data_IF_256635545319
#
_entry.id   IF_256635545319
#
_cell.length_a   1.000
_cell.length_b   1.000
_cell.length_c   1.000
_cell.angle_alpha   90.00
_cell.angle_beta   90.00
_cell.angle_gamma   90.00
#
_symmetry.space_group_name_H-M   'P 1'
#
loop_
_entity.id
_entity.type
_entity.pdbx_description
1 polymer ?
#
# COMPACT_ATOMS: atom_id res chain seq x y z
N UNK A 1 -22.46 -19.26 -11.00
CA UNK A 1 -22.18 -18.09 -10.19
C UNK A 1 -21.56 -17.38 -11.14
N UNK A 2 -21.98 -15.52 -11.06
CA UNK A 2 -21.51 -15.03 -11.59
C UNK A 2 -20.19 -14.14 -10.95
N UNK A 3 -19.00 -13.66 -12.01
CA UNK A 3 -17.64 -13.56 -11.81
C UNK A 3 -17.64 -12.10 -10.92
N UNK A 4 -18.14 -12.27 -9.33
CA UNK A 4 -18.11 -11.21 -8.31
C UNK A 4 -16.26 -10.49 -8.00
N UNK A 5 -15.61 -11.37 -9.18
CA UNK A 5 -14.04 -10.70 -9.19
C UNK A 5 -13.80 -9.04 -9.98
N UNK A 6 -15.15 -8.76 -10.50
CA UNK A 6 -14.88 -7.57 -11.34
C UNK A 6 -16.07 -6.30 -11.34
N UNK A 7 -16.15 -5.57 -11.34
CA UNK A 7 -17.01 -4.30 -11.60
C UNK A 7 -16.85 -2.94 -11.88
N UNK A 8 -16.90 -3.18 -13.58
CA UNK A 8 -16.68 -2.09 -14.49
C UNK A 8 -17.62 -1.03 -14.35
N UNK A 9 -18.60 -1.13 -13.77
CA UNK A 9 -19.45 0.37 -13.11
C UNK A 9 -18.82 1.16 -11.84
N UNK A 10 -17.98 0.24 -11.33
CA UNK A 10 -17.07 1.19 -10.53
C UNK A 10 -15.63 1.56 -10.96
N UNK A 11 -14.95 1.09 -11.69
CA UNK A 11 -14.04 1.36 -12.15
C UNK A 11 -14.47 2.66 -13.54
N UNK A 12 -15.60 2.75 -14.28
CA UNK A 12 -15.91 3.68 -15.10
C UNK A 12 -16.37 4.90 -13.84
N UNK A 13 -16.74 4.54 -12.26
CA UNK A 13 -17.16 6.19 -11.57
C UNK A 13 -15.68 6.33 -11.38
N UNK A 14 -15.01 5.58 -10.91
CA UNK A 14 -13.62 5.73 -10.66
C UNK A 14 -13.15 6.49 -11.66
N UNK A 15 -12.47 6.27 -13.04
CA UNK A 15 -12.32 7.18 -13.84
C UNK A 15 -13.01 8.25 -13.93
N UNK A 16 -14.29 8.68 -13.53
CA UNK A 16 -15.35 9.95 -14.28
C UNK A 16 -14.76 11.10 -13.32
N UNK A 17 -14.20 10.59 -11.72
CA UNK A 17 -13.80 11.29 -10.43
C UNK A 17 -12.70 11.69 -10.92
N UNK A 18 -11.63 10.87 -11.48
CA UNK A 18 -10.49 11.16 -11.94
C UNK A 18 -10.19 12.28 -13.09
N UNK A 19 -10.97 12.17 -14.18
CA UNK A 19 -10.82 13.03 -15.35
C UNK A 19 -11.53 14.33 -15.10
N UNK A 20 -12.34 14.24 -14.14
CA UNK A 20 -13.06 15.59 -13.66
C UNK A 20 -12.41 16.62 -12.43
N UNK A 21 -11.39 15.84 -11.74
CA UNK A 21 -10.88 16.41 -10.30
C UNK A 21 -9.49 15.91 -10.81
N UNK A 22 -8.47 16.79 -11.21
CA UNK A 22 -6.79 16.57 -11.27
C UNK A 22 -6.23 16.44 -10.19
N UNK A 23 -6.72 17.04 -8.86
CA UNK A 23 -6.60 16.90 -7.16
C UNK A 23 -6.39 15.24 -6.91
N UNK A 24 -7.50 15.03 -7.46
CA UNK A 24 -8.06 13.10 -7.17
C UNK A 24 -6.94 12.22 -8.09
N UNK A 25 -6.68 12.95 -9.43
CA UNK A 25 -6.10 11.97 -10.08
C UNK A 25 -4.79 11.76 -9.88
N UNK A 26 -4.22 13.07 -9.33
CA UNK A 26 -2.83 13.20 -8.11
C UNK A 26 -2.72 12.15 -7.00
N UNK A 27 -3.83 11.99 -6.41
CA UNK A 27 -4.01 11.32 -5.31
C UNK A 27 -4.05 9.83 -5.49
N UNK A 28 -4.63 9.34 -6.66
CA UNK A 28 -4.70 8.07 -6.84
C UNK A 28 -3.34 7.45 -7.15
N UNK A 29 -2.10 8.81 -7.67
CA UNK A 29 -1.03 7.51 -8.28
C UNK A 29 -0.50 6.52 -7.20
N UNK A 30 -0.47 7.10 -5.85
CA UNK A 30 -0.19 6.43 -4.61
C UNK A 30 -0.81 5.57 -4.30
N UNK A 31 -2.38 5.49 -4.51
CA UNK A 31 -2.98 4.13 -4.16
C UNK A 31 -3.59 3.57 -5.13
N UNK A 32 -3.70 3.36 -6.41
CA UNK A 32 -4.09 2.58 -7.12
C UNK A 32 -2.80 2.63 -8.64
N UNK A 33 -2.79 1.29 -8.98
CA UNK A 33 -1.75 0.81 -9.98
C UNK A 33 -2.51 0.18 -11.24
N UNK A 34 -2.24 0.47 -12.17
CA UNK A 34 -2.90 0.48 -13.70
C UNK A 34 -3.78 -1.24 -13.62
N UNK A 35 -3.54 -2.36 -12.71
CA UNK A 35 -3.46 -3.29 -12.88
C UNK A 35 -4.57 -3.58 -12.02
N UNK A 36 -5.43 -2.42 -11.12
CA UNK A 36 -6.25 -2.79 -10.45
C UNK A 36 -7.49 -2.75 -11.25
N UNK A 37 -7.53 -2.20 -12.94
CA UNK A 37 -8.57 -2.38 -13.84
C UNK A 37 -8.57 -3.03 -14.65
N UNK A 38 -10.16 -3.94 -14.92
CA UNK A 38 -10.56 -4.92 -15.32
C UNK A 38 -10.03 -5.09 -16.71
N UNK A 39 -11.22 -3.73 -17.28
CA UNK A 39 -11.66 -3.20 -18.84
C UNK A 39 -10.02 -2.58 -19.47
N UNK A 40 -9.89 -3.03 -20.94
CA UNK A 40 -8.73 -2.50 -21.27
C UNK A 40 -8.49 -1.08 -21.25
N UNK A 41 -9.82 -0.85 -21.62
CA UNK A 41 -9.87 0.59 -21.80
C UNK A 41 -9.62 1.91 -20.80
N UNK A 42 -9.92 1.11 -19.99
CA UNK A 42 -10.18 1.67 -18.23
C UNK A 42 -8.35 1.49 -17.83
N UNK A 43 -7.77 0.47 -18.36
CA UNK A 43 -6.74 0.52 -17.72
C UNK A 43 -5.81 1.34 -18.39
N UNK A 44 -5.96 1.52 -19.70
CA UNK A 44 -5.61 2.39 -20.99
C UNK A 44 -4.86 3.85 -20.23
N UNK A 45 -6.65 4.62 -20.46
CA UNK A 45 -6.91 5.51 -19.82
C UNK A 45 -6.22 5.72 -18.79
N UNK A 46 -6.26 4.98 -17.24
CA UNK A 46 -5.56 5.27 -16.12
C UNK A 46 -3.92 5.00 -16.15
N UNK A 47 -3.92 4.53 -16.73
CA UNK A 47 -2.21 4.41 -17.19
C UNK A 47 -1.49 5.66 -18.25
N UNK A 48 -2.25 6.39 -18.68
CA UNK A 48 -2.12 7.63 -19.35
C UNK A 48 -2.39 8.61 -18.41
N UNK A 49 -3.32 8.91 -17.32
CA UNK A 49 -3.23 9.44 -16.18
C UNK A 49 -2.39 9.69 -15.49
N UNK A 50 -2.33 8.28 -14.81
CA UNK A 50 -0.29 7.93 -13.73
C UNK A 50 0.83 8.42 -14.66
N UNK A 51 1.09 8.26 -15.81
CA UNK A 51 1.82 9.15 -16.69
C UNK A 51 2.24 10.67 -16.33
N UNK A 52 0.95 11.34 -16.80
CA UNK A 52 1.14 12.45 -17.17
C UNK A 52 1.19 12.59 -15.86
N UNK A 53 0.74 12.45 -14.44
CA UNK A 53 0.65 12.52 -13.26
C UNK A 53 2.22 12.83 -12.33
N UNK A 54 2.78 11.42 -12.47
CA UNK A 54 4.28 11.18 -12.45
C UNK A 54 5.31 12.09 -13.01
N UNK A 55 5.12 12.94 -14.62
CA UNK A 55 6.02 13.56 -15.39
C UNK A 55 5.56 15.11 -14.27
N UNK A 56 4.17 15.48 -13.45
CA UNK A 56 4.79 16.60 -12.83
C UNK A 56 3.00 17.54 -13.73
N UNK A 57 3.03 16.83 -15.07
CA UNK A 57 2.12 17.91 -15.61
C UNK A 57 0.39 17.69 -15.28
N UNK A 58 -0.15 18.76 -15.84
CA UNK A 58 -1.79 18.82 -15.49
C UNK A 58 -2.30 17.88 -15.64
N UNK A 59 -3.39 17.25 -15.39
CA UNK A 59 -3.95 16.17 -15.69
C UNK A 59 -5.36 16.38 -16.21
N UNK A 60 -5.58 16.78 -17.40
CA UNK A 60 -6.84 17.48 -18.07
C UNK A 60 -7.20 16.11 -19.53
N UNK A 61 -7.70 16.36 -19.80
CA UNK A 61 -8.75 15.49 -20.88
C UNK A 61 -7.98 15.73 -21.99
N UNK A 62 -7.22 16.78 -22.77
CA UNK A 62 -6.18 17.34 -23.93
C UNK A 62 -5.22 16.43 -23.43
N UNK A 63 -4.58 16.61 -22.15
CA UNK A 63 -3.34 15.79 -22.42
C UNK A 63 -3.38 14.11 -22.32
N UNK A 64 -4.88 14.04 -21.49
CA UNK A 64 -4.99 12.22 -21.53
C UNK A 64 -5.13 11.69 -23.49
N UNK A 65 -5.90 12.87 -23.96
CA UNK A 65 -5.78 12.47 -25.54
C UNK A 65 -4.55 12.28 -26.13
N UNK A 66 -3.97 13.10 -25.66
CA UNK A 66 -2.33 13.42 -26.19
C UNK A 66 -1.64 12.55 -26.10
N UNK A 67 -1.65 12.00 -24.48
CA UNK A 67 -0.83 10.76 -24.22
C UNK A 67 -1.54 9.12 -24.96
N UNK A 68 -2.54 9.46 -24.96
CA UNK A 68 -3.35 7.85 -25.53
C UNK A 68 -2.54 7.90 -26.97
N UNK A 69 -2.63 9.16 -27.69
CA UNK A 69 -2.85 9.32 -29.52
C UNK A 69 -1.30 9.08 -29.16
N UNK A 70 -0.45 9.65 -28.82
CA UNK A 70 1.50 9.37 -28.78
C UNK A 70 1.52 7.90 -28.74
N UNK A 71 0.50 7.24 -27.68
CA UNK A 71 0.99 5.62 -27.59
C UNK A 71 0.62 4.51 -28.32
N UNK A 72 -0.24 5.54 -29.72
CA UNK A 72 -1.03 5.10 -30.60
C UNK A 72 -2.24 3.74 -30.22
N UNK A 73 -2.91 4.37 -28.96
CA UNK A 73 -3.52 3.07 -28.68
C UNK A 73 -5.35 4.40 -28.87
N UNK A 74 -5.40 5.08 -29.60
CA UNK A 74 -6.52 6.12 -29.30
C UNK A 74 -6.97 5.73 -31.04
N UNK A 75 -8.37 4.97 -30.49
CA UNK A 75 -9.10 5.07 -31.90
C UNK A 75 -10.46 6.11 -31.72
N UNK A 76 -11.18 5.73 -32.46
CA UNK A 76 -12.84 6.41 -32.63
C UNK A 76 -13.49 6.16 -31.35
N UNK A 77 -13.27 4.89 -30.93
CA UNK A 77 -14.06 4.02 -29.90
C UNK A 77 -14.17 4.66 -28.54
N UNK A 78 -12.19 4.58 -28.54
CA UNK A 78 -11.80 4.94 -26.76
C UNK A 78 -12.14 6.34 -26.59
N UNK A 79 -12.25 7.27 -28.21
CA UNK A 79 -12.37 8.54 -27.66
C UNK A 79 -13.87 8.87 -27.07
N UNK A 80 -14.78 7.96 -28.05
CA UNK A 80 -16.32 8.34 -27.30
C UNK A 80 -16.28 8.00 -25.95
N UNK A 81 -15.62 6.95 -25.69
CA UNK A 81 -15.60 6.06 -24.35
C UNK A 81 -15.10 7.14 -23.37
N UNK A 82 -14.05 7.66 -23.50
CA UNK A 82 -13.66 9.12 -22.89
C UNK A 82 -14.26 9.92 -22.47
N UNK A 83 -14.79 10.67 -23.56
CA UNK A 83 -15.98 11.61 -23.38
C UNK A 83 -17.28 11.22 -22.54
N UNK A 84 -17.76 10.16 -22.78
CA UNK A 84 -18.66 9.68 -21.85
C UNK A 84 -18.64 9.61 -20.41
N UNK A 85 -17.31 9.28 -20.32
CA UNK A 85 -16.82 9.34 -18.51
C UNK A 85 -16.47 10.40 -17.90
N UNK A 86 -16.45 11.82 -19.34
CA UNK A 86 -15.86 13.18 -18.69
C UNK A 86 -17.91 13.44 -18.37
N UNK A 87 -18.26 13.11 -19.14
CA UNK A 87 -19.61 13.68 -18.91
C UNK A 87 -20.78 12.84 -17.96
N UNK A 88 -20.06 11.73 -17.30
CA UNK A 88 -21.13 10.81 -16.21
C UNK A 88 -21.21 11.89 -14.98
N UNK A 89 -20.07 12.80 -15.18
CA UNK A 89 -19.62 13.53 -13.58
C UNK A 89 -19.72 13.20 -11.97
N UNK A 90 -19.45 12.13 -12.38
CA UNK A 90 -19.62 11.41 -10.65
C UNK A 90 -19.14 11.97 -9.41
N UNK A 91 -19.60 11.55 -8.19
CA UNK A 91 -19.77 12.30 -6.91
C UNK A 91 -18.23 12.43 -6.47
N UNK A 92 -17.52 13.24 -6.38
CA UNK A 92 -15.66 12.92 -5.81
C UNK A 92 -15.61 12.61 -4.12
N UNK A 93 -16.71 12.62 -3.65
CA UNK A 93 -16.57 12.37 -2.24
C UNK A 93 -16.82 11.17 -2.07
N UNK A 94 -17.16 10.09 -3.21
CA UNK A 94 -16.96 8.76 -3.28
C UNK A 94 -15.94 8.05 -3.97
N UNK A 95 -14.98 8.82 -4.07
CA UNK A 95 -13.65 8.76 -4.33
C UNK A 95 -12.86 7.49 -3.83
N UNK A 96 -12.77 7.75 -2.06
CA UNK A 96 -11.65 6.66 -1.24
C UNK A 96 -12.82 5.48 -1.22
N UNK A 97 -13.81 5.14 -1.32
CA UNK A 97 -14.97 4.32 -1.75
C UNK A 97 -14.58 3.26 -2.77
N UNK A 98 -14.40 3.94 -3.51
CA UNK A 98 -14.35 3.13 -4.81
C UNK A 98 -13.08 2.92 -5.28
N UNK A 99 -12.06 4.04 -4.94
CA UNK A 99 -10.87 3.08 -4.84
C UNK A 99 -10.82 1.99 -3.71
N UNK A 100 -10.95 1.88 -2.75
CA UNK A 100 -11.13 0.53 -1.66
C UNK A 100 -12.07 -0.81 -2.57
N UNK A 101 -12.95 -0.37 -2.94
CA UNK A 101 -13.67 -1.27 -4.13
C UNK A 101 -12.55 -1.68 -5.01
N UNK A 102 -12.04 -0.89 -5.75
CA UNK A 102 -11.42 -1.81 -7.28
C UNK A 102 -10.05 -2.73 -6.30
N UNK A 103 -9.60 -1.81 -5.48
CA UNK A 103 -8.41 -2.44 -4.84
C UNK A 103 -8.58 -3.70 -4.05
N UNK A 104 -9.66 -4.20 -3.78
CA UNK A 104 -9.88 -5.15 -2.86
C UNK A 104 -10.34 -6.04 -4.07
N UNK A 105 -11.54 -6.22 -4.84
CA UNK A 105 -11.73 -6.96 -6.46
C UNK A 105 -10.13 -7.08 -7.14
N UNK A 106 -9.05 -6.27 -7.00
CA UNK A 106 -7.78 -6.54 -7.67
C UNK A 106 -7.17 -7.25 -6.60
N UNK A 107 -7.19 -7.33 -5.79
CA UNK A 107 -6.30 -8.37 -4.73
C UNK A 107 -7.14 -9.75 -4.67
N UNK A 108 -8.42 -9.98 -5.09
CA UNK A 108 -9.05 -11.15 -5.28
C UNK A 108 -8.54 -11.74 -6.31
N UNK A 109 -8.68 -10.51 -7.60
CA UNK A 109 -7.85 -11.58 -8.62
C UNK A 109 -6.94 -12.41 -8.82
N UNK A 110 -5.80 -11.02 -7.87
CA UNK A 110 -4.18 -11.59 -7.97
C UNK A 110 -4.33 -12.71 -7.14
N UNK A 111 -5.13 -13.01 -5.94
CA UNK A 111 -4.99 -14.22 -5.50
C UNK A 111 -5.88 -15.54 -5.67
N UNK A 112 -6.83 -15.34 -6.54
CA UNK A 112 -7.09 -16.17 -7.43
C UNK A 112 -6.20 -17.03 -8.42
N UNK A 113 -5.42 -16.23 -9.04
CA UNK A 113 -4.37 -16.60 -10.12
C UNK A 113 -3.23 -17.33 -9.37
N UNK A 114 -2.75 -16.70 -8.22
CA UNK A 114 -1.87 -17.15 -7.56
C UNK A 114 -2.19 -18.71 -6.42
N UNK A 115 -3.20 -18.68 -6.81
CA UNK A 115 -3.91 -20.09 -6.24
C UNK A 115 -3.96 -21.22 -7.51
N UNK A 116 -4.66 -20.37 -8.12
CA UNK A 116 -4.48 -21.46 -9.47
C UNK A 116 -2.93 -21.77 -9.98
N UNK A 117 -2.19 -21.30 -10.03
CA UNK A 117 -0.73 -21.12 -9.87
C UNK A 117 -0.50 -22.23 -9.55
N UNK A 118 -0.22 -22.01 -7.56
CA UNK A 118 0.08 -22.85 -7.26
C UNK A 118 -0.39 -24.13 -7.04
N UNK A 119 -1.70 -24.20 -7.69
CA UNK A 119 -2.43 -26.00 -7.90
C UNK A 119 -1.83 -26.73 -8.84
N UNK A 120 -1.68 -25.20 -10.14
CA UNK A 120 -1.04 -26.43 -11.37
C UNK A 120 0.45 -27.05 -10.76
N UNK A 121 1.25 -26.00 -9.97
CA UNK A 121 2.51 -26.21 -9.45
C UNK A 121 2.68 -27.62 -8.81
N UNK A 122 1.48 -27.62 -8.39
CA UNK A 122 1.54 -28.48 -7.09
C UNK A 122 0.97 -30.36 -7.98
N UNK A 123 0.29 -29.95 -9.03
CA UNK A 123 -0.31 -31.19 -9.60
C UNK A 123 1.32 -31.89 -10.48
N UNK A 124 1.94 -31.01 -11.11
CA UNK A 124 3.13 -31.01 -11.31
C UNK A 124 4.53 -31.70 -10.76
N UNK A 125 4.37 -31.47 -9.64
CA UNK A 125 5.19 -32.55 -8.68
C UNK A 125 6.39 -31.63 -8.20
N UNK A 126 6.13 -29.93 -8.20
CA UNK A 126 7.04 -28.99 -8.05
C UNK A 126 7.57 -29.21 -6.70
N UNK A 127 8.04 -28.82 -6.27
CA UNK A 127 9.50 -28.77 -5.15
C UNK A 127 8.92 -27.65 -4.38
N UNK A 128 8.72 -27.81 -2.84
CA UNK A 128 8.66 -26.46 -1.78
C UNK A 128 8.95 -25.36 -1.80
N UNK A 129 10.26 -24.98 -2.97
CA UNK A 129 11.19 -24.12 -2.72
C UNK A 129 10.28 -23.21 -4.35
N UNK A 130 9.83 -24.03 -5.12
CA UNK A 130 8.97 -23.82 -6.73
C UNK A 130 7.92 -22.92 -5.69
N UNK A 131 7.04 -23.74 -4.76
CA UNK A 131 6.01 -22.52 -3.91
C UNK A 131 6.53 -21.61 -3.28
N UNK A 132 7.14 -21.61 -2.96
CA UNK A 132 7.50 -20.57 -2.21
C UNK A 132 8.16 -19.18 -2.94
N UNK A 133 8.85 -19.13 -3.98
CA UNK A 133 9.03 -18.00 -4.72
C UNK A 133 7.55 -18.13 -5.57
N UNK A 134 6.58 -18.83 -5.75
CA UNK A 134 5.43 -18.42 -6.54
C UNK A 134 4.85 -17.74 -5.02
N UNK A 135 4.49 -17.85 -3.89
CA UNK A 135 4.04 -16.86 -2.95
C UNK A 135 4.67 -15.46 -2.50
N UNK A 136 6.20 -15.66 -2.82
CA UNK A 136 6.82 -14.40 -2.32
C UNK A 136 6.52 -13.69 -3.59
N UNK A 137 6.08 -13.73 -5.14
CA UNK A 137 6.05 -13.24 -5.70
C UNK A 137 4.71 -12.16 -5.65
N UNK A 138 3.71 -13.05 -4.96
CA UNK A 138 2.64 -12.21 -4.67
C UNK A 138 2.38 -11.37 -2.94
N UNK A 139 3.49 -11.76 -2.30
CA UNK A 139 3.77 -11.23 -0.82
C UNK A 139 3.12 -9.42 -1.02
N UNK A 140 3.70 -9.03 -2.54
CA UNK A 140 3.11 -7.53 -2.09
C UNK A 140 1.62 -7.27 -2.48
N UNK A 141 0.80 -8.02 -2.47
CA UNK A 141 -0.85 -8.14 -2.02
C UNK A 141 -1.28 -7.73 -1.03
N UNK A 142 -0.62 -8.46 0.09
CA UNK A 142 -0.40 -7.78 1.92
C UNK A 142 0.23 -6.41 2.35
N UNK A 143 1.38 -5.82 1.06
CA UNK A 143 2.37 -4.52 1.68
C UNK A 143 0.78 -3.20 1.32
N UNK A 144 0.51 -3.90 -0.10
CA UNK A 144 -0.11 -2.77 -0.34
C UNK A 144 -1.95 -2.50 0.37
N UNK A 145 -1.83 -2.87 2.03
CA UNK A 145 -2.68 -2.41 2.66
C UNK A 145 -2.25 -2.06 3.96
N UNK A 146 -1.06 -2.47 4.64
CA UNK A 146 -0.13 -2.06 4.84
C UNK A 146 1.15 -0.98 4.89
N UNK A 147 1.50 -1.43 3.81
CA UNK A 147 2.86 -0.78 2.83
C UNK A 147 2.64 0.85 2.76
N UNK A 148 3.58 1.47 3.51
CA UNK A 148 4.34 3.04 3.19
C UNK A 148 3.28 3.65 2.44
N UNK A 149 2.14 4.25 3.14
CA UNK A 149 1.60 5.36 2.56
C UNK A 149 2.92 6.24 3.72
N UNK A 150 3.27 7.28 3.06
CA UNK A 150 3.75 8.43 3.27
C UNK A 150 2.98 9.13 4.54
N UNK A 151 3.24 8.05 5.93
CA UNK A 151 2.35 8.82 6.98
C UNK A 151 1.86 10.01 7.11
N UNK A 152 1.02 10.47 6.55
CA UNK A 152 0.91 12.30 7.37
C UNK A 152 1.64 11.84 8.56
N UNK A 153 2.15 13.57 8.82
CA UNK A 153 2.80 13.88 10.01
C UNK A 153 1.47 14.13 11.04
N UNK A 154 0.41 14.45 10.42
CA UNK A 154 -0.72 14.41 11.36
C UNK A 154 -1.43 12.59 11.45
N UNK A 155 -1.31 11.69 10.81
CA UNK A 155 -1.30 10.23 10.98
C UNK A 155 -0.47 9.56 11.78
N UNK A 156 1.15 10.05 12.08
CA UNK A 156 1.56 9.21 13.10
C UNK A 156 1.51 10.03 14.48
N UNK A 157 1.13 11.49 14.29
CA UNK A 157 0.97 12.58 15.72
C UNK A 157 0.03 11.78 16.36
N UNK A 158 -1.38 11.54 15.59
CA UNK A 158 -2.44 11.11 16.17
C UNK A 158 -2.59 9.44 16.58
N UNK A 159 -1.71 8.68 15.82
CA UNK A 159 -1.53 6.95 16.38
C UNK A 159 -0.59 7.35 17.36
N UNK A 160 0.66 7.94 17.67
CA UNK A 160 1.20 8.02 19.11
C UNK A 160 0.47 8.62 20.23
N UNK A 161 -0.28 9.74 20.03
CA UNK A 161 -1.45 9.90 21.40
C UNK A 161 -2.26 8.78 21.74
N UNK A 162 -2.99 8.35 20.74
CA UNK A 162 -3.64 6.88 21.19
C UNK A 162 -2.98 5.84 21.63
N UNK A 163 -1.74 5.87 21.06
CA UNK A 163 -0.88 5.05 21.79
C UNK A 163 -0.57 5.28 23.22
N UNK A 164 -0.28 6.32 23.50
CA UNK A 164 -0.31 7.02 24.48
C UNK A 164 -1.17 7.17 25.88
N UNK A 165 -2.51 7.47 25.09
CA UNK A 165 -3.07 7.88 25.80
C UNK A 165 -3.96 5.94 26.72
N UNK A 166 -4.19 4.93 25.61
CA UNK A 166 -3.81 3.65 25.90
C UNK A 166 -2.92 3.16 27.27
N UNK A 167 -1.96 3.42 27.14
CA UNK A 167 -0.83 3.18 27.77
C UNK A 167 -1.00 3.75 28.93
N UNK A 168 -1.54 4.85 28.94
CA UNK A 168 -2.12 5.48 30.44
C UNK A 168 -3.28 5.05 30.78
N UNK A 169 -4.52 4.29 29.91
CA UNK A 169 -5.74 4.07 30.72
C UNK A 169 -5.71 2.38 31.14
N UNK A 170 -4.63 1.81 30.49
CA UNK A 170 -4.21 0.13 30.90
C UNK A 170 -3.33 0.29 32.00
N UNK A 171 -2.75 1.46 32.78
CA UNK A 171 -1.20 1.69 33.52
C UNK A 171 -0.23 0.57 33.22
N UNK A 172 -0.59 0.37 31.78
CA UNK A 172 0.61 -0.51 30.92
C UNK A 172 1.85 0.36 30.33
N UNK A 173 2.20 0.80 31.79
CA UNK A 173 3.68 1.80 30.85
C UNK A 173 4.02 0.74 30.10
N UNK A 174 4.03 1.36 28.75
CA UNK A 174 5.27 0.25 27.55
C UNK A 174 6.38 0.24 27.65
N UNK A 175 6.92 -0.61 28.00
CA UNK A 175 8.50 -1.18 28.43
C UNK A 175 9.02 -0.84 27.20
N UNK A 176 9.14 0.50 26.71
CA UNK A 176 10.13 0.98 25.76
C UNK A 176 11.69 0.35 25.49
N UNK A 177 11.07 -0.67 24.97
CA UNK A 177 13.10 -1.83 25.42
C UNK A 177 12.88 -2.74 26.40
N UNK A 178 14.24 -3.51 25.98
CA UNK A 178 14.23 -4.71 26.81
C UNK A 178 14.96 -4.26 28.51
N UNK A 179 14.31 -5.17 29.25
CA UNK A 179 14.81 -4.98 30.63
C UNK A 179 16.37 -5.33 31.00
N UNK A 180 17.33 -4.74 31.70
CA UNK A 180 18.69 -5.37 32.06
C UNK A 180 18.55 -6.29 32.94
N UNK A 181 17.41 -6.89 34.18
CA UNK A 181 17.14 -7.42 34.86
C UNK A 181 17.73 -6.79 36.37
N UNK A 182 17.65 -6.10 36.04
CA UNK A 182 18.16 -4.93 37.51
C UNK A 182 17.45 -4.24 38.34
N UNK A 183 15.94 -4.76 39.20
CA UNK A 183 15.16 -3.63 39.52
C UNK A 183 15.39 -2.17 39.31
N UNK A 184 16.71 -1.65 40.00
CA UNK A 184 17.36 -0.58 40.60
C UNK A 184 17.92 0.21 38.82
N UNK A 185 18.17 -0.40 37.95
CA UNK A 185 18.71 -0.11 36.62
C UNK A 185 17.28 0.24 35.66
N UNK A 186 16.01 -0.92 35.57
CA UNK A 186 15.40 -0.91 34.82
C UNK A 186 14.09 0.25 35.59
N UNK A 187 14.28 0.75 36.41
CA UNK A 187 13.65 1.85 37.11
C UNK A 187 13.86 3.16 36.55
N UNK A 188 15.11 3.20 35.82
CA UNK A 188 16.05 4.43 35.45
C UNK A 188 16.14 4.42 33.61
N UNK A 189 16.58 3.42 33.10
CA UNK A 189 16.57 2.95 32.03
C UNK A 189 16.18 1.68 31.47
N UNK A 190 15.56 1.71 30.44
CA UNK A 190 15.59 0.63 29.54
C UNK A 190 16.56 0.01 28.07
N UNK A 191 17.52 -1.02 27.51
CA UNK A 191 17.85 -1.27 26.29
C UNK A 191 16.77 -0.94 25.27
N UNK A 192 16.49 -0.09 24.36
CA UNK A 192 15.87 0.66 23.25
C UNK A 192 16.58 -0.37 21.80
N UNK A 193 15.81 -0.52 21.20
CA UNK A 193 16.29 -0.84 19.87
C UNK A 193 17.21 0.74 18.77
N UNK A 194 18.36 0.41 18.07
CA UNK A 194 18.81 1.44 18.07
C UNK A 194 19.40 2.84 18.58
N UNK A 195 19.29 2.55 19.90
CA UNK A 195 20.17 3.50 20.62
C UNK A 195 21.65 2.17 20.59
N UNK A 196 22.59 3.37 21.35
CA UNK A 196 24.13 2.63 21.62
C UNK A 196 24.16 2.52 22.89
N UNK A 197 24.33 2.12 23.43
CA UNK A 197 25.18 1.63 25.09
C UNK A 197 26.57 0.85 25.23
N UNK A 198 26.60 2.20 26.51
CA UNK A 198 28.27 2.21 26.52
C UNK A 198 28.52 1.72 27.84
N UNK A 199 29.35 0.74 28.39
CA UNK A 199 29.38 0.08 29.92
C UNK A 199 30.98 0.15 30.14
N UNK A 200 31.12 1.10 30.74
CA UNK A 200 32.23 1.43 31.30
C UNK A 200 32.55 1.21 33.39
N UNK A 201 33.87 0.76 33.15
CA UNK A 201 34.48 0.26 34.59
C UNK A 201 35.91 0.13 34.51
N UNK A 202 36.58 0.21 35.70
CA UNK A 202 38.06 0.23 35.63
C UNK A 202 38.47 -1.60 35.31
N UNK A 203 39.75 -2.06 35.37
CA UNK A 203 39.88 -3.40 34.73
C UNK A 203 39.57 -3.95 35.85
N UNK A 204 39.45 -5.25 35.69
CA UNK A 204 38.57 -6.15 36.94
C UNK A 204 37.58 -6.19 38.06
N UNK A 205 36.77 -5.10 37.09
CA UNK A 205 35.29 -4.93 38.16
C UNK A 205 34.45 -5.12 37.44
N UNK A 206 34.43 -6.98 36.81
CA UNK A 206 33.15 -7.91 36.60
C UNK A 206 32.37 -6.74 34.90
N UNK A 207 33.08 -6.10 34.31
CA UNK A 207 32.42 -5.69 33.19
C UNK A 207 31.88 -6.67 32.49
N UNK A 208 32.39 -7.99 31.91
CA UNK A 208 31.90 -8.38 30.76
C UNK A 208 31.21 -9.17 31.60
N UNK A 209 31.02 -10.01 32.75
CA UNK A 209 30.24 -10.45 33.39
C UNK A 209 29.21 -9.78 33.55
N UNK A 210 28.83 -8.52 33.79
CA UNK A 210 27.73 -7.77 34.19
C UNK A 210 26.99 -7.87 32.31
N UNK A 211 27.51 -7.63 31.61
CA UNK A 211 27.08 -7.16 29.96
C UNK A 211 26.34 -9.44 29.95
N UNK A 212 27.17 -10.21 29.64
CA UNK A 212 27.07 -11.91 30.20
C UNK A 212 25.49 -11.77 30.74
N UNK A 213 25.45 -11.35 31.95
CA UNK A 213 23.89 -11.42 32.24
C UNK A 213 22.96 -10.54 32.24
N UNK A 214 22.70 -9.73 31.31
CA UNK A 214 22.12 -8.56 30.48
C UNK A 214 21.06 -9.41 29.17
N UNK A 215 22.30 -10.23 28.51
CA UNK A 215 22.03 -11.30 27.62
C UNK A 215 21.42 -12.57 28.03
#
# INVERSE_FOLDING_TARGET
MANTTSNIGSEKKLLSILLNNPEKALASISLLNHKCFTNIDNRNIYNAIWTIADAGESVDTVSIVHQLRSQGILDTTLKQYLDELVEMQTNPEHFISLVKEVMDLWKIRETNQMIEKMGQAIQEGTSYNNLKSIMNRYSHLDTSTNGDKPETMLSIINKAIRETEDAIKTGTQRELGLRFGYPKLDKVMSLRPGNTYCIAARPAMGKTSFVLNII
#
